data_IF_941161590816
#
_entry.id   IF_941161590816
#
_cell.length_a   1.000
_cell.length_b   1.000
_cell.length_c   1.000
_cell.angle_alpha   90.00
_cell.angle_beta   90.00
_cell.angle_gamma   90.00
#
_symmetry.space_group_name_H-M   'P 1'
#
loop_
_entity.id
_entity.type
_entity.pdbx_description
1 polymer ?
#
# COMPACT_ATOMS: atom_id res chain seq x y z
N UNK A 1 3.96 -14.62 34.05
CA UNK A 1 3.48 -12.90 33.53
C UNK A 1 4.68 -11.97 33.02
N UNK A 2 4.01 -11.57 31.83
CA UNK A 2 4.34 -10.16 31.10
C UNK A 2 5.64 -10.60 29.97
N UNK A 3 4.82 -10.78 29.23
CA UNK A 3 5.01 -10.39 27.34
C UNK A 3 3.81 -10.68 26.39
N UNK A 4 3.21 -9.32 26.88
CA UNK A 4 2.30 -8.77 25.99
C UNK A 4 2.27 -7.56 25.99
N UNK A 5 2.91 -6.69 25.02
CA UNK A 5 3.80 -5.47 24.97
C UNK A 5 4.40 -5.45 22.96
N UNK A 6 4.29 -6.23 22.39
CA UNK A 6 5.47 -5.63 21.11
C UNK A 6 3.85 -5.97 20.12
N UNK A 7 3.77 -4.95 19.42
CA UNK A 7 2.58 -4.80 18.24
C UNK A 7 3.21 -5.47 17.38
N UNK A 8 2.87 -6.96 16.78
CA UNK A 8 3.19 -7.56 15.65
C UNK A 8 3.54 -6.95 14.49
N UNK A 9 4.12 -6.10 13.96
CA UNK A 9 4.17 -4.86 12.54
C UNK A 9 4.17 -5.96 11.56
N UNK A 10 5.14 -7.19 11.51
CA UNK A 10 5.07 -7.82 10.56
C UNK A 10 4.34 -9.31 10.48
N UNK A 11 3.24 -9.46 9.17
CA UNK A 11 2.59 -10.15 9.26
C UNK A 11 2.89 -11.56 7.88
N UNK A 12 3.85 -11.06 7.42
CA UNK A 12 4.43 -12.00 5.74
C UNK A 12 4.82 -11.11 4.91
N UNK A 13 5.26 -11.93 3.84
CA UNK A 13 6.05 -11.37 2.95
C UNK A 13 5.84 -12.06 1.71
N UNK A 14 5.45 -11.58 0.76
CA UNK A 14 5.54 -12.24 -0.53
C UNK A 14 6.21 -11.94 -1.99
N UNK A 15 6.28 -12.24 -3.08
CA UNK A 15 6.34 -11.94 -4.73
C UNK A 15 5.80 -11.88 -5.62
N UNK A 16 5.41 -10.93 -6.44
CA UNK A 16 4.62 -11.12 -7.74
C UNK A 16 5.04 -11.44 -8.65
N UNK A 17 4.84 -11.74 -9.91
CA UNK A 17 5.70 -11.33 -11.02
C UNK A 17 4.45 -11.18 -12.36
N UNK A 18 4.51 -10.87 -13.41
CA UNK A 18 3.66 -10.69 -14.60
C UNK A 18 4.32 -11.69 -15.69
N UNK A 19 3.33 -12.60 -16.33
CA UNK A 19 3.80 -13.17 -16.51
C UNK A 19 2.51 -13.10 -18.36
N UNK A 20 3.59 -12.88 -19.31
CA UNK A 20 2.56 -12.67 -20.29
C UNK A 20 1.24 -13.21 -20.80
N UNK A 21 1.26 -14.72 -20.63
CA UNK A 21 0.13 -15.38 -21.04
C UNK A 21 -1.04 -15.74 -19.39
N UNK A 22 -0.45 -15.78 -18.16
CA UNK A 22 -1.21 -16.13 -16.86
C UNK A 22 -1.39 -14.78 -16.84
N UNK A 23 -1.08 -13.84 -17.32
CA UNK A 23 -1.15 -12.36 -16.24
C UNK A 23 -0.46 -11.76 -14.91
N UNK A 24 -0.70 -11.84 -13.98
CA UNK A 24 -0.33 -11.26 -12.92
C UNK A 24 -0.25 -12.51 -11.69
N UNK A 25 0.84 -12.80 -11.99
CA UNK A 25 1.15 -14.45 -10.78
C UNK A 25 1.77 -14.49 -9.13
N UNK A 26 1.40 -14.69 -8.11
CA UNK A 26 1.99 -15.02 -7.39
C UNK A 26 2.81 -15.97 -7.14
N UNK A 27 4.64 -15.18 -7.63
CA UNK A 27 5.62 -16.39 -6.99
C UNK A 27 5.74 -17.46 -6.13
N UNK A 28 5.53 -16.28 -5.08
CA UNK A 28 5.60 -17.01 -3.32
C UNK A 28 5.15 -16.33 -2.37
N UNK A 29 4.39 -16.96 -1.26
CA UNK A 29 4.28 -16.46 -0.26
C UNK A 29 4.24 -16.90 0.86
N UNK A 30 4.87 -15.98 1.92
CA UNK A 30 5.64 -16.49 3.41
C UNK A 30 4.67 -15.92 4.39
N UNK A 31 3.48 -16.31 5.12
CA UNK A 31 2.70 -15.09 5.77
C UNK A 31 2.50 -15.64 7.37
N UNK A 32 2.10 -15.38 8.04
CA UNK A 32 1.55 -15.55 9.37
C UNK A 32 0.49 -16.73 9.14
N UNK A 33 0.05 -17.82 10.53
CA UNK A 33 -0.65 -18.29 9.94
C UNK A 33 -2.55 -17.93 10.22
N UNK A 34 -2.56 -16.78 11.09
CA UNK A 34 -3.60 -15.68 11.59
C UNK A 34 -3.90 -15.09 10.03
N UNK A 35 -2.74 -14.35 9.38
CA UNK A 35 -3.54 -13.85 8.10
C UNK A 35 -3.80 -14.39 6.96
N UNK A 36 -3.54 -15.96 6.93
CA UNK A 36 -3.49 -16.91 5.97
C UNK A 36 -4.98 -17.36 5.71
N UNK A 37 -5.63 -17.27 7.34
CA UNK A 37 -7.06 -17.05 7.78
C UNK A 37 -7.92 -16.11 7.36
N UNK A 38 -7.42 -14.91 7.68
CA UNK A 38 -8.41 -13.65 8.04
C UNK A 38 -8.33 -13.03 6.84
N UNK A 39 -7.45 -13.75 5.47
CA UNK A 39 -7.79 -12.82 4.03
C UNK A 39 -7.37 -14.74 3.46
N UNK A 40 -8.91 -14.69 2.81
CA UNK A 40 -9.50 -15.83 2.06
C UNK A 40 -7.95 -16.07 1.47
N UNK A 41 -7.03 -16.90 1.49
CA UNK A 41 -5.94 -17.03 0.55
C UNK A 41 -4.96 -15.86 -0.05
N UNK A 42 -5.38 -14.98 0.49
CA UNK A 42 -4.75 -13.69 0.23
C UNK A 42 -4.87 -13.48 -1.47
N UNK A 43 -5.67 -14.06 -1.85
CA UNK A 43 -6.30 -13.44 -3.34
C UNK A 43 -6.27 -12.47 -3.86
N UNK A 44 -5.61 -12.32 -4.95
CA UNK A 44 -5.84 -10.71 -5.38
C UNK A 44 -4.82 -9.21 -4.92
N UNK A 45 -3.96 -10.03 -4.38
CA UNK A 45 -2.52 -9.39 -3.77
C UNK A 45 -1.74 -8.65 -5.25
N UNK A 46 -1.80 -9.72 -6.10
CA UNK A 46 -1.09 -9.98 -7.09
C UNK A 46 -1.78 -8.95 -8.32
N UNK A 47 -2.54 -8.17 -8.08
CA UNK A 47 -3.37 -7.24 -8.44
C UNK A 47 -3.55 -5.46 -8.34
N UNK A 48 -3.20 -6.10 -7.09
CA UNK A 48 -2.76 -4.66 -5.80
C UNK A 48 -1.66 -3.97 -6.38
N UNK A 49 -0.39 -5.21 -5.88
CA UNK A 49 1.03 -4.65 -6.10
C UNK A 49 1.77 -4.42 -7.42
N UNK A 50 0.53 -5.09 -8.52
CA UNK A 50 1.14 -4.73 -10.02
C UNK A 50 0.12 -4.31 -10.65
N UNK A 51 -0.42 -2.65 -10.19
CA UNK A 51 -1.24 -1.81 -10.63
C UNK A 51 -1.00 -2.10 -12.56
N UNK A 52 -2.29 -2.02 -13.17
CA UNK A 52 -2.46 -1.79 -14.63
C UNK A 52 -2.12 -0.08 -14.80
N UNK A 53 -1.37 0.12 -16.23
CA UNK A 53 -0.51 0.91 -16.05
C UNK A 53 0.52 1.30 -15.85
N UNK A 54 1.58 0.31 -15.01
CA UNK A 54 2.66 0.39 -14.52
C UNK A 54 3.59 0.40 -15.51
N UNK A 55 3.46 0.52 -16.89
CA UNK A 55 4.23 0.60 -17.92
C UNK A 55 5.41 2.04 -18.18
N UNK A 56 4.88 2.83 -17.76
CA UNK A 56 5.85 4.08 -17.83
C UNK A 56 6.64 4.09 -16.61
N UNK A 57 6.65 3.35 -15.59
CA UNK A 57 7.53 3.12 -14.21
C UNK A 57 8.55 2.14 -14.42
N UNK A 58 9.57 2.60 -13.92
CA UNK A 58 11.06 1.45 -13.84
C UNK A 58 10.54 1.25 -12.42
N UNK A 59 10.48 1.79 -11.25
CA UNK A 59 10.24 1.59 -9.74
C UNK A 59 9.42 2.12 -9.01
N UNK A 60 8.81 1.83 -8.44
CA UNK A 60 8.07 2.61 -7.23
C UNK A 60 7.76 1.89 -6.23
N UNK A 61 7.45 2.64 -4.83
CA UNK A 61 6.66 1.61 -4.05
C UNK A 61 5.27 1.60 -3.50
N UNK A 62 4.40 0.90 -3.42
CA UNK A 62 3.42 0.40 -3.98
C UNK A 62 2.64 0.34 -2.35
N UNK A 63 1.76 1.23 -2.06
CA UNK A 63 0.81 0.42 -0.69
C UNK A 63 -0.44 0.36 -0.98
N UNK A 64 -0.89 -1.01 -0.46
CA UNK A 64 -2.09 -1.09 -0.75
C UNK A 64 -2.68 -1.48 0.85
N UNK A 65 -3.72 -1.79 1.14
CA UNK A 65 -4.53 -2.14 1.92
C UNK A 65 -5.07 -3.50 1.93
N UNK A 66 -4.99 -4.09 2.47
CA UNK A 66 -5.52 -5.65 2.48
C UNK A 66 -6.76 -5.87 3.67
N UNK A 67 -8.11 -6.04 2.91
CA UNK A 67 -9.23 -5.79 4.07
C UNK A 67 -9.49 -7.51 4.63
N UNK A 68 -9.35 -7.56 5.86
CA UNK A 68 -10.24 -9.33 6.09
C UNK A 68 -11.59 -9.08 6.24
N UNK A 69 -12.06 -10.07 5.35
CA UNK A 69 -13.51 -10.36 5.76
C UNK A 69 -14.06 -10.93 6.81
N UNK A 70 -14.29 -10.08 7.78
CA UNK A 70 -14.42 -10.75 9.02
C UNK A 70 -15.67 -10.61 9.32
N UNK A 71 -16.44 -11.82 9.70
CA UNK A 71 -17.69 -12.44 9.95
C UNK A 71 -18.71 -11.35 11.28
N UNK A 72 -17.50 -10.69 12.04
CA UNK A 72 -18.02 -10.08 13.23
C UNK A 72 -18.05 -8.27 12.69
N UNK A 73 -18.61 -7.73 11.53
CA UNK A 73 -17.87 -6.47 11.56
C UNK A 73 -17.02 -5.66 11.58
N UNK A 74 -16.01 -6.28 12.87
CA UNK A 74 -14.52 -6.02 12.88
C UNK A 74 -13.70 -6.07 12.00
N UNK A 75 -13.65 -4.99 10.74
CA UNK A 75 -12.59 -4.96 9.85
C UNK A 75 -11.23 -4.70 10.54
N UNK A 76 -10.05 -5.66 10.58
CA UNK A 76 -8.60 -5.92 10.95
C UNK A 76 -7.95 -5.30 9.11
N UNK A 77 -7.46 -3.67 9.84
CA UNK A 77 -7.17 -3.74 8.39
C UNK A 77 -5.77 -3.75 8.01
N UNK A 78 -5.24 -4.70 7.17
CA UNK A 78 -4.12 -5.14 7.40
C UNK A 78 -3.46 -4.01 5.74
N UNK A 79 -2.48 -4.28 5.43
CA UNK A 79 -1.27 -3.46 4.69
C UNK A 79 -0.39 -4.48 3.62
N UNK A 80 -0.23 -4.22 2.62
CA UNK A 80 0.57 -4.47 1.21
C UNK A 80 2.02 -3.28 1.04
N UNK A 81 2.74 -3.60 1.66
CA UNK A 81 4.27 -2.48 1.37
C UNK A 81 4.99 -3.20 0.28
N UNK A 82 5.46 -2.65 -1.26
CA UNK A 82 6.09 -3.67 -1.85
C UNK A 82 6.99 -2.45 -2.72
N UNK A 83 8.24 -3.05 -3.58
CA UNK A 83 9.03 -2.60 -4.04
C UNK A 83 8.07 -3.09 -5.62
N UNK A 84 7.44 -2.60 -6.00
CA UNK A 84 7.45 -2.61 -7.68
C UNK A 84 9.19 -2.21 -8.48
N UNK A 85 8.98 -3.05 -9.89
CA UNK A 85 10.11 -3.15 -10.56
C UNK A 85 9.79 -3.38 -11.61
N UNK A 86 9.78 -2.66 -12.71
CA UNK A 86 9.96 -2.75 -14.55
C UNK A 86 11.38 -3.73 -14.49
N UNK A 87 11.65 -4.27 -15.58
CA UNK A 87 12.96 -4.63 -15.87
C UNK A 87 13.18 -4.92 -17.23
N UNK A 88 13.90 -4.09 -17.75
CA UNK A 88 14.02 -4.09 -19.52
C UNK A 88 14.98 -5.31 -19.61
N UNK A 89 14.50 -5.88 -20.47
CA UNK A 89 15.80 -6.92 -21.00
C UNK A 89 16.62 -6.59 -22.23
N UNK A 90 17.82 -6.55 -22.40
CA UNK A 90 18.72 -5.83 -23.14
C UNK A 90 19.18 -6.81 -23.99
N UNK A 91 18.89 -7.79 -24.43
CA UNK A 91 19.75 -9.18 -25.05
C UNK A 91 18.50 -9.10 -26.43
N UNK A 92 17.61 -8.78 -26.60
CA UNK A 92 16.76 -9.00 -28.06
C UNK A 92 15.48 -8.15 -27.79
N UNK A 93 15.37 -7.21 -29.01
CA UNK A 93 13.97 -6.08 -28.93
C UNK A 93 13.44 -7.10 -29.02
N UNK A 94 12.81 -8.34 -29.05
CA UNK A 94 11.63 -9.26 -28.44
C UNK A 94 11.71 -9.97 -27.39
N UNK A 95 12.90 -9.50 -26.15
CA UNK A 95 12.68 -10.03 -24.92
C UNK A 95 11.59 -9.19 -24.58
N UNK A 96 11.07 -9.80 -23.34
CA UNK A 96 9.81 -9.60 -22.70
C UNK A 96 10.32 -8.56 -21.69
N UNK A 97 9.43 -7.31 -21.55
CA UNK A 97 9.62 -6.35 -20.32
C UNK A 97 9.13 -7.20 -18.90
N UNK A 98 9.59 -7.29 -17.56
CA UNK A 98 9.41 -7.83 -17.10
C UNK A 98 8.97 -7.34 -15.79
N UNK A 99 7.69 -7.28 -15.11
CA UNK A 99 7.27 -6.68 -13.92
C UNK A 99 7.47 -7.48 -13.00
N UNK A 100 8.11 -7.26 -12.04
CA UNK A 100 7.56 -7.51 -10.48
C UNK A 100 7.82 -6.84 -9.54
N UNK A 101 6.94 -7.40 -8.56
CA UNK A 101 6.47 -6.31 -7.07
C UNK A 101 7.23 -7.88 -5.76
N UNK A 102 8.09 -7.22 -4.92
CA UNK A 102 8.42 -8.00 -3.90
C UNK A 102 8.39 -6.68 -2.16
N UNK A 103 6.93 -7.57 -1.29
CA UNK A 103 6.40 -7.13 -0.50
C UNK A 103 6.63 -7.40 0.75
N UNK A 104 5.83 -6.84 1.49
CA UNK A 104 5.87 -7.41 2.92
C UNK A 104 4.13 -6.86 3.53
N UNK A 105 3.82 -7.66 4.10
CA UNK A 105 2.72 -7.65 4.94
C UNK A 105 2.86 -7.01 6.07
N UNK A 106 1.64 -5.76 6.92
CA UNK A 106 1.93 -5.20 7.86
C UNK A 106 0.83 -5.23 8.59
N UNK A 107 0.54 -4.78 10.51
CA UNK A 107 -0.37 -3.79 10.77
C UNK A 107 -0.70 -2.57 10.23
N UNK A 108 -1.50 -1.48 11.16
CA UNK A 108 -2.19 -0.25 10.87
C UNK A 108 -1.02 0.19 11.71
N UNK A 109 -0.10 0.05 12.52
CA UNK A 109 1.16 0.47 13.39
C UNK A 109 2.18 0.22 12.59
N UNK A 110 2.34 0.13 11.44
CA UNK A 110 3.90 -0.47 10.87
C UNK A 110 4.24 1.21 10.58
N UNK A 111 5.48 1.59 10.51
CA UNK A 111 5.71 2.92 10.21
C UNK A 111 6.36 2.48 8.63
N UNK A 112 5.85 2.60 7.58
CA UNK A 112 5.91 2.51 5.82
C UNK A 112 6.81 2.74 5.76
N UNK A 113 7.45 4.58 5.97
CA UNK A 113 8.24 5.09 5.18
C UNK A 113 9.83 4.37 5.70
N UNK A 114 9.76 3.95 6.76
CA UNK A 114 11.24 2.49 7.13
C UNK A 114 11.26 1.59 6.73
N UNK A 115 9.92 1.14 6.60
CA UNK A 115 9.64 -0.25 5.48
C UNK A 115 10.22 0.02 4.15
N UNK A 116 9.77 1.39 3.27
CA UNK A 116 9.50 1.04 1.96
C UNK A 116 11.29 1.57 1.70
N UNK A 117 11.90 2.52 2.69
CA UNK A 117 13.43 2.68 2.33
C UNK A 117 14.07 1.56 2.87
N UNK A 118 13.50 0.48 3.51
CA UNK A 118 14.69 -0.63 3.61
C UNK A 118 14.12 -1.61 2.25
N UNK A 119 12.88 -1.63 2.02
CA UNK A 119 12.85 -2.45 0.35
C UNK A 119 13.41 -2.16 -0.52
N UNK A 120 13.59 -0.57 -0.94
CA UNK A 120 14.06 0.38 -1.59
C UNK A 120 15.89 -0.16 -1.99
N UNK A 121 16.52 -0.67 -0.51
CA UNK A 121 17.79 -1.21 -0.67
C UNK A 121 17.77 -2.53 -1.50
N UNK A 122 16.85 -3.14 -0.90
CA UNK A 122 16.62 -5.02 -1.86
C UNK A 122 16.63 -5.20 -3.29
N UNK A 123 17.87 -5.77 -3.95
CA UNK A 123 17.96 -5.82 -5.19
C UNK A 123 16.66 -7.00 -5.34
N UNK A 124 15.80 -6.45 -6.28
CA UNK A 124 14.87 -7.68 -6.32
C UNK A 124 15.00 -8.52 -7.67
N UNK A 125 16.06 -8.57 -8.13
CA UNK A 125 16.55 -9.36 -8.83
C UNK A 125 16.99 -10.63 -8.38
N UNK A 126 17.39 -10.46 -7.17
CA UNK A 126 18.10 -11.84 -6.65
C UNK A 126 16.83 -12.53 -5.75
N UNK A 127 15.74 -12.14 -5.63
CA UNK A 127 14.55 -12.58 -5.05
C UNK A 127 13.77 -13.75 -5.90
N UNK A 128 14.68 -14.43 -6.90
CA UNK A 128 13.41 -15.08 -7.87
C UNK A 128 13.15 -16.92 -6.82
N UNK A 129 13.99 -16.76 -5.35
CA UNK A 129 13.97 -18.20 -5.01
C UNK A 129 12.84 -17.85 -3.91
N UNK A 130 12.17 -19.05 -3.45
CA UNK A 130 11.35 -19.04 -2.12
C UNK A 130 12.45 -18.97 -1.07
N UNK A 131 13.54 -19.82 -1.08
CA UNK A 131 14.59 -19.82 0.10
C UNK A 131 14.68 -18.53 0.64
N UNK A 132 14.52 -17.12 -0.05
CA UNK A 132 14.68 -16.14 0.26
C UNK A 132 13.86 -14.88 1.12
N UNK A 133 12.23 -15.59 1.15
CA UNK A 133 11.63 -15.01 1.49
C UNK A 133 11.24 -14.87 3.45
N UNK A 134 12.26 -16.27 4.17
CA UNK A 134 12.81 -15.64 5.60
C UNK A 134 14.08 -15.17 5.87
N UNK A 135 14.75 -14.28 5.19
CA UNK A 135 15.66 -13.25 4.90
C UNK A 135 14.71 -11.97 5.16
N UNK A 136 13.58 -12.01 4.44
CA UNK A 136 13.37 -10.34 4.54
C UNK A 136 12.46 -10.49 5.77
N UNK A 137 11.94 -11.30 6.48
CA UNK A 137 11.19 -11.46 7.97
C UNK A 137 12.02 -11.15 8.99
N UNK A 138 13.57 -11.96 9.02
CA UNK A 138 14.56 -11.23 9.37
C UNK A 138 14.92 -10.61 9.21
N UNK A 139 15.41 -9.22 8.10
CA UNK A 139 15.64 -8.23 7.82
C UNK A 139 14.66 -7.07 8.47
N UNK A 140 12.88 -7.12 8.64
CA UNK A 140 12.21 -6.15 9.20
C UNK A 140 12.18 -6.82 10.63
N UNK A 141 12.20 -7.81 10.62
CA UNK A 141 11.86 -7.95 12.56
C UNK A 141 13.08 -7.42 13.30
N UNK A 142 14.41 -6.77 12.89
CA UNK A 142 15.65 -6.36 13.29
C UNK A 142 15.39 -4.77 13.79
N UNK A 143 14.78 -4.07 12.46
CA UNK A 143 14.78 -3.08 12.05
C UNK A 143 13.83 -1.81 12.29
N UNK A 144 12.94 -2.16 13.34
CA UNK A 144 11.99 -1.10 13.83
C UNK A 144 12.34 -0.36 15.21
N UNK A 145 13.30 0.82 15.04
CA UNK A 145 13.02 2.31 15.35
C UNK A 145 12.17 3.12 14.75
N UNK A 146 11.68 3.83 14.77
CA UNK A 146 10.87 4.85 14.02
C UNK A 146 11.86 5.98 13.94
N UNK A 147 12.31 6.02 12.68
CA UNK A 147 13.19 7.55 12.12
C UNK A 147 11.01 8.32 11.47
N UNK A 148 11.87 9.67 12.53
CA UNK A 148 10.78 10.92 12.92
C UNK A 148 10.66 11.59 11.17
N UNK A 149 12.03 11.64 10.79
CA UNK A 149 12.44 11.99 9.28
C UNK A 149 11.63 12.24 8.25
N UNK A 150 10.78 10.99 8.16
CA UNK A 150 9.72 11.01 7.06
C UNK A 150 8.43 11.11 7.33
N UNK A 151 8.15 11.78 8.62
CA UNK A 151 6.99 12.20 8.93
C UNK A 151 6.87 14.00 8.90
N UNK A 152 8.39 14.61 9.39
CA UNK A 152 7.75 15.95 9.39
C UNK A 152 8.69 16.21 7.99
N UNK A 153 9.00 15.89 6.46
CA UNK A 153 9.06 15.79 4.96
C UNK A 153 8.01 16.49 4.62
N UNK A 154 6.96 15.04 5.07
CA UNK A 154 5.36 14.62 4.43
C UNK A 154 4.55 16.11 5.07
N UNK A 155 4.91 16.48 6.33
CA UNK A 155 4.13 17.24 7.67
C UNK A 155 4.35 18.92 6.65
N UNK A 156 5.84 18.65 5.99
CA UNK A 156 5.89 19.97 5.30
C UNK A 156 5.13 20.26 4.02
N UNK A 157 6.03 18.74 3.51
CA UNK A 157 4.62 19.30 2.59
C UNK A 157 3.15 19.37 1.83
N UNK A 158 2.33 18.98 3.13
CA UNK A 158 0.82 19.48 3.58
C UNK A 158 0.95 20.78 3.77
N UNK A 159 1.61 20.74 4.29
CA UNK A 159 1.61 22.47 5.28
C UNK A 159 2.34 23.40 3.83
N UNK A 160 3.10 23.57 3.16
CA UNK A 160 2.96 24.03 1.96
C UNK A 160 1.95 24.38 0.51
N UNK A 161 1.36 23.34 0.62
CA UNK A 161 -0.21 23.09 -0.22
C UNK A 161 -0.82 23.93 0.56
N UNK A 162 -1.48 24.90 0.42
CA UNK A 162 -3.04 25.75 1.06
C UNK A 162 -4.10 24.72 1.08
N UNK A 163 -4.13 23.41 0.94
CA UNK A 163 -4.85 22.58 0.77
C UNK A 163 -4.76 21.42 2.07
N UNK A 164 -3.97 22.00 3.24
CA UNK A 164 -4.13 21.44 4.45
C UNK A 164 -5.54 21.68 5.45
N UNK A 165 -5.63 23.21 5.93
CA UNK A 165 -6.79 23.62 5.89
C UNK A 165 -8.34 22.93 5.33
N UNK A 166 -8.00 23.04 3.75
CA UNK A 166 -9.42 22.55 3.23
C UNK A 166 -9.95 20.85 3.33
N UNK A 167 -8.58 20.10 3.30
CA UNK A 167 -8.21 18.80 3.89
C UNK A 167 -8.96 18.40 5.00
N UNK A 168 -8.35 19.67 6.46
CA UNK A 168 -8.47 19.23 7.71
C UNK A 168 -10.29 19.71 7.34
N UNK A 169 -10.58 20.63 6.48
CA UNK A 169 -12.61 20.64 7.33
C UNK A 169 -12.97 19.78 6.19
N UNK A 170 -12.17 19.38 4.88
CA UNK A 170 -12.99 18.21 4.72
C UNK A 170 -13.51 16.98 5.09
N UNK A 171 -12.31 16.70 5.83
CA UNK A 171 -12.38 15.72 6.75
C UNK A 171 -12.75 15.65 8.12
N UNK A 172 -13.26 17.06 9.18
CA UNK A 172 -14.12 17.41 9.95
C UNK A 172 -15.67 17.26 9.44
N UNK A 173 -15.73 17.60 8.09
CA UNK A 173 -17.09 17.48 7.51
C UNK A 173 -17.53 15.98 7.16
N UNK A 174 -16.27 14.95 7.30
CA UNK A 174 -17.19 13.40 6.69
C UNK A 174 -17.29 13.74 5.40
N UNK A 175 -15.86 14.39 4.75
CA UNK A 175 -16.26 14.44 2.49
C UNK A 175 -15.55 13.17 2.71
N UNK A 176 -15.95 12.80 1.38
CA UNK A 176 -14.94 11.98 0.28
C UNK A 176 -13.78 12.38 -0.22
N UNK A 177 -12.48 12.25 0.47
CA UNK A 177 -11.03 12.54 0.02
C UNK A 177 -10.48 11.80 -0.96
N UNK A 178 -9.93 12.13 -1.64
CA UNK A 178 -9.41 11.70 -3.13
C UNK A 178 -7.70 11.93 -3.34
N UNK A 179 -6.71 11.48 -3.00
CA UNK A 179 -5.49 12.39 -3.34
C UNK A 179 -5.37 11.42 -4.54
N UNK A 180 -4.74 12.00 -5.31
CA UNK A 180 -3.96 11.78 -6.97
C UNK A 180 -3.04 12.34 -7.06
N UNK A 181 -2.03 11.55 -7.35
CA UNK A 181 -0.57 12.20 -8.30
C UNK A 181 -0.50 11.09 -9.26
N UNK A 182 0.80 12.01 -10.01
CA UNK A 182 1.08 11.35 -11.32
C UNK A 182 2.32 10.49 -10.85
N UNK A 183 3.09 10.73 -9.90
CA UNK A 183 4.43 10.14 -9.72
C UNK A 183 4.82 10.32 -8.47
N UNK A 184 5.48 9.84 -7.61
CA UNK A 184 5.75 8.44 -7.32
C UNK A 184 4.65 8.22 -6.15
N UNK A 185 4.05 6.90 -6.46
CA UNK A 185 2.42 6.17 -5.37
C UNK A 185 3.12 6.71 -3.81
N UNK A 186 4.26 6.30 -3.65
CA UNK A 186 4.99 6.55 -2.18
C UNK A 186 4.75 7.89 -1.68
N UNK A 187 4.92 9.22 -2.22
CA UNK A 187 4.76 10.11 -1.70
C UNK A 187 2.80 10.25 -1.49
N UNK A 188 2.45 10.28 -2.48
CA UNK A 188 0.70 10.10 -2.03
C UNK A 188 0.46 9.18 -1.16
N UNK A 189 0.61 8.05 -0.65
CA UNK A 189 0.46 6.68 0.17
C UNK A 189 0.79 7.48 1.43
N UNK A 190 2.14 8.31 1.17
CA UNK A 190 2.31 9.00 2.80
C UNK A 190 1.92 10.21 3.04
N UNK A 191 1.62 11.12 2.29
CA UNK A 191 0.39 11.98 2.35
C UNK A 191 -1.10 11.44 3.02
N UNK A 192 -1.31 10.50 2.58
CA UNK A 192 -2.68 10.06 2.95
C UNK A 192 -2.52 9.38 4.41
N UNK A 193 -1.26 8.66 4.83
CA UNK A 193 -1.20 8.37 5.58
C UNK A 193 -1.08 8.88 7.13
N UNK A 194 -0.31 10.13 6.67
CA UNK A 194 0.14 11.24 7.69
C UNK A 194 -1.80 11.78 8.10
N UNK A 195 -2.64 11.91 7.21
CA UNK A 195 -3.78 12.44 7.23
C UNK A 195 -4.95 11.76 8.34
N UNK A 196 -4.30 9.99 8.09
CA UNK A 196 -5.02 9.13 9.15
C UNK A 196 -4.50 8.77 10.02
N UNK A 197 -3.28 9.17 10.63
CA UNK A 197 -1.94 9.72 11.96
C UNK A 197 -3.18 10.74 12.53
N UNK A 198 -2.91 11.81 11.70
CA UNK A 198 -3.80 13.16 12.71
C UNK A 198 -5.33 13.00 12.62
N UNK A 199 -5.94 12.20 12.25
CA UNK A 199 -7.37 11.79 12.58
C UNK A 199 -7.59 10.97 14.23
N UNK A 200 -6.54 10.20 14.14
CA UNK A 200 -6.25 9.36 15.52
C UNK A 200 -5.78 10.18 16.53
N UNK A 201 -4.73 10.82 16.13
CA UNK A 201 -4.64 11.81 17.49
C UNK A 201 -5.61 12.34 17.97
N UNK A 202 -6.20 13.10 16.76
CA UNK A 202 -7.49 14.07 17.28
C UNK A 202 -8.77 13.12 17.88
N UNK A 203 -8.53 11.93 18.22
CA UNK A 203 -9.83 11.11 18.24
C UNK A 203 -11.13 11.11 17.48
N UNK A 204 -11.04 11.77 16.51
CA UNK A 204 -11.98 11.72 15.43
C UNK A 204 -11.90 10.59 14.71
N UNK A 205 -12.57 9.29 15.99
CA UNK A 205 -13.01 8.12 15.63
C UNK A 205 -13.80 8.15 13.82
N UNK A 206 -13.03 7.85 12.86
CA UNK A 206 -13.98 7.37 11.59
C UNK A 206 -14.73 6.23 12.05
N UNK A 207 -15.57 5.75 12.02
CA UNK A 207 -16.19 4.31 11.68
C UNK A 207 -15.29 3.58 10.83
N UNK A 208 -14.29 2.34 11.78
CA UNK A 208 -13.23 1.57 11.54
C UNK A 208 -12.47 1.23 10.40
N UNK A 209 -13.44 1.61 8.95
CA UNK A 209 -12.97 0.88 7.72
C UNK A 209 -13.19 2.35 6.82
N UNK A 210 -12.65 3.17 6.79
CA UNK A 210 -12.34 4.58 5.99
C UNK A 210 -11.25 4.68 5.03
N UNK A 211 -10.11 4.21 4.73
CA UNK A 211 -8.57 4.57 4.75
C UNK A 211 -8.55 3.50 3.34
N UNK A 212 -8.57 3.59 2.37
CA UNK A 212 -8.12 3.15 1.09
C UNK A 212 -7.01 3.66 0.44
N UNK A 213 -5.63 2.66 0.77
CA UNK A 213 -4.68 2.92 0.37
C UNK A 213 -4.36 2.16 -1.10
N UNK A 214 -4.06 3.74 -2.29
CA UNK A 214 -3.93 2.56 -3.87
C UNK A 214 -5.37 1.67 -4.43
N UNK A 215 -5.99 2.58 -4.28
CA UNK A 215 -8.09 2.08 -4.98
C UNK A 215 -7.59 1.75 -6.71
N UNK A 216 -7.92 0.32 -6.62
CA UNK A 216 -8.22 0.41 -8.01
C UNK A 216 -9.88 0.54 -9.01
N UNK A 217 -9.40 0.30 -9.90
CA UNK A 217 -10.66 0.38 -10.35
C UNK A 217 -12.27 -0.46 -10.32
N UNK A 218 -11.67 -1.75 -9.39
CA UNK A 218 -12.23 -2.78 -8.34
C UNK A 218 -12.94 -2.05 -7.47
N UNK A 219 -12.28 -1.03 -6.81
CA UNK A 219 -12.41 -0.55 -5.50
C UNK A 219 -14.11 0.81 -5.88
N UNK A 220 -14.21 0.46 -6.99
CA UNK A 220 -14.87 2.16 -7.33
C UNK A 220 -16.36 1.63 -6.75
N UNK A 221 -16.92 0.93 -7.14
CA UNK A 221 -18.27 0.15 -6.42
C UNK A 221 -18.13 0.35 -5.11
N UNK A 222 -17.21 0.13 -4.59
CA UNK A 222 -17.56 0.40 -2.76
C UNK A 222 -16.78 1.77 -2.26
N UNK A 223 -15.69 2.53 -3.64
CA UNK A 223 -16.04 4.27 -3.13
C UNK A 223 -17.88 4.48 -3.06
N UNK A 224 -18.14 4.61 -4.10
CA UNK A 224 -19.42 4.65 -4.72
C UNK A 224 -20.53 4.47 -3.13
N UNK A 225 -20.58 3.58 -2.80
CA UNK A 225 -21.33 2.42 -1.51
C UNK A 225 -20.98 3.67 -0.47
N UNK A 226 -19.60 4.26 -0.52
CA UNK A 226 -19.38 4.86 0.96
C UNK A 226 -19.99 6.74 1.11
N UNK A 227 -20.82 6.37 2.39
CA UNK A 227 -20.66 8.20 2.69
C UNK A 227 -19.40 9.06 2.73
N UNK A 228 -18.10 8.15 3.39
CA UNK A 228 -16.82 8.85 3.48
C UNK A 228 -15.85 7.91 3.52
N UNK A 229 -14.63 8.29 2.97
CA UNK A 229 -14.02 7.79 2.35
C UNK A 229 -12.64 9.04 2.44
N UNK A 230 -11.21 8.93 3.07
CA UNK A 230 -9.52 9.13 2.35
C UNK A 230 -8.84 7.59 1.67
N UNK A 231 -8.71 8.12 0.03
CA UNK A 231 -8.63 7.20 -0.58
C UNK A 231 -7.18 7.97 -1.17
N UNK A 232 -6.09 7.32 -1.64
CA UNK A 232 -5.28 7.36 -3.11
C UNK A 232 -5.52 6.54 -4.00
N UNK A 233 -5.36 7.42 -5.65
CA UNK A 233 -4.91 6.75 -6.40
C UNK A 233 -4.15 7.19 -7.51
N UNK A 234 -3.72 6.16 -7.98
CA UNK A 234 -2.39 6.84 -8.97
C UNK A 234 -3.48 7.24 -10.18
N UNK A 235 -3.04 8.27 -10.61
CA UNK A 235 -3.30 8.99 -11.48
C UNK A 235 -3.42 8.15 -13.05
N UNK A 236 -4.30 7.73 -13.84
CA UNK A 236 -4.08 6.90 -14.89
C UNK A 236 -4.85 7.73 -15.62
N UNK A 237 -4.45 8.68 -16.48
CA UNK A 237 -5.49 9.66 -17.42
C UNK A 237 -6.68 9.32 -17.72
N UNK A 238 -6.51 8.31 -17.87
CA UNK A 238 -8.07 7.20 -18.51
C UNK A 238 -9.40 7.37 -17.31
N UNK A 239 -8.84 7.59 -15.88
CA UNK A 239 -9.84 7.28 -15.32
C UNK A 239 -9.72 8.65 -14.28
N UNK A 240 -9.30 9.71 -14.37
CA UNK A 240 -9.57 10.71 -13.57
C UNK A 240 -11.11 11.21 -13.71
N UNK A 241 -11.31 11.92 -14.62
CA UNK A 241 -12.80 12.18 -14.51
C UNK A 241 -13.68 10.70 -13.82
N UNK A 242 -13.93 9.56 -13.64
CA UNK A 242 -14.63 9.06 -12.71
C UNK A 242 -14.76 9.38 -11.43
N UNK A 243 -13.52 9.28 -11.25
CA UNK A 243 -12.84 9.29 -9.99
C UNK A 243 -13.32 10.70 -9.09
N UNK A 244 -13.16 11.70 -10.05
CA UNK A 244 -13.82 13.16 -9.89
C UNK A 244 -15.24 13.42 -9.74
N UNK A 245 -15.97 12.33 -10.66
CA UNK A 245 -17.57 12.15 -10.47
C UNK A 245 -18.20 11.81 -8.56
N UNK A 246 -17.00 10.79 -8.45
CA UNK A 246 -17.49 9.65 -7.12
C UNK A 246 -16.98 10.81 -6.01
N UNK A 247 -16.02 11.31 -6.26
CA UNK A 247 -15.46 12.76 -5.00
C UNK A 247 -16.43 13.86 -5.01
N UNK A 248 -17.12 14.46 -5.99
CA UNK A 248 -18.23 15.38 -5.98
C UNK A 248 -18.82 15.44 -5.25
#
# INVERSE_FOLDING_TARGET
>A
MNWLGGYMIFLGSFQVSFHPIKGNTIDWINAHEILAKLIHGLNGIEYNVLPSGCHHIHNDIIISALNADNEDDEIDIYYSISLFKRRDVTRDPRTEIIYRSLGVIVTQSAPFGAIAKELESINIDIFSDESKGPHLASIFNHSYQINEDTTENAIQRLSNKRNLMELFKALLTHKRVLFYSLTPLKDTCMECNIVYALFKVFNFTPCHNYYLYNVSLRDIPLLEKRKFYVACIKNINSHERHFREIAS
#
